data_IF_417796837578
#
_entry.id   IF_417796837578
#
_cell.length_a   1.000
_cell.length_b   1.000
_cell.length_c   1.000
_cell.angle_alpha   90.00
_cell.angle_beta   90.00
_cell.angle_gamma   90.00
#
_symmetry.space_group_name_H-M   'P 1'
#
loop_
_entity.id
_entity.type
_entity.pdbx_description
1 polymer ?
#
# COMPACT_ATOMS: atom_id res chain seq x y z
N UNK A 1 -41.69 -5.01 4.50
CA UNK A 1 -41.63 -5.84 3.51
C UNK A 1 -39.72 -5.64 3.40
N UNK A 2 -38.98 -6.69 3.81
CA UNK A 2 -37.64 -6.61 3.73
C UNK A 2 -37.39 -6.72 1.87
N UNK A 3 -36.78 -5.87 1.18
CA UNK A 3 -36.51 -6.51 -0.43
C UNK A 3 -35.01 -7.41 0.41
N UNK A 4 -35.48 -8.76 -0.10
CA UNK A 4 -34.44 -9.60 -0.26
C UNK A 4 -33.20 -9.63 -1.67
N UNK A 5 -32.13 -8.82 -1.17
CA UNK A 5 -31.28 -8.90 -2.13
C UNK A 5 -30.68 -9.97 -2.82
N UNK A 6 -31.22 -9.80 -4.27
CA UNK A 6 -30.89 -10.83 -5.26
C UNK A 6 -29.35 -11.14 -5.45
N UNK A 7 -28.60 -12.14 -4.83
CA UNK A 7 -27.51 -12.26 -4.78
C UNK A 7 -27.26 -12.85 -6.44
N UNK A 8 -27.93 -13.33 -7.08
CA UNK A 8 -27.74 -13.84 -8.32
C UNK A 8 -27.40 -12.61 -9.34
N UNK A 9 -27.70 -11.20 -8.99
CA UNK A 9 -26.92 -10.12 -10.19
C UNK A 9 -25.55 -10.39 -9.83
N UNK A 10 -24.90 -10.78 -8.76
CA UNK A 10 -23.05 -11.00 -8.60
C UNK A 10 -22.69 -11.61 -9.76
N UNK A 11 -23.23 -12.76 -9.22
CA UNK A 11 -22.80 -13.43 -10.63
C UNK A 11 -22.79 -13.34 -12.45
N UNK A 12 -23.60 -12.34 -12.56
CA UNK A 12 -23.27 -11.57 -14.09
C UNK A 12 -22.09 -11.00 -14.67
N UNK A 13 -21.50 -10.55 -13.36
CA UNK A 13 -19.95 -9.75 -13.32
C UNK A 13 -19.03 -10.25 -12.73
N UNK A 14 -19.27 -11.77 -12.48
CA UNK A 14 -17.94 -12.45 -11.92
C UNK A 14 -17.66 -13.76 -12.35
N UNK A 15 -16.26 -13.94 -13.59
CA UNK A 15 -15.26 -14.52 -13.92
C UNK A 15 -14.15 -13.55 -12.63
N UNK A 16 -14.43 -13.36 -11.57
CA UNK A 16 -13.25 -13.13 -10.94
C UNK A 16 -12.08 -14.23 -10.84
N UNK A 17 -11.23 -13.94 -11.66
CA UNK A 17 -10.42 -14.70 -11.66
C UNK A 17 -9.38 -15.07 -10.06
N UNK A 18 -9.12 -16.32 -9.54
CA UNK A 18 -8.92 -16.37 -8.75
C UNK A 18 -7.47 -15.42 -8.18
N UNK A 19 -7.91 -14.93 -6.75
CA UNK A 19 -6.35 -13.85 -6.39
C UNK A 19 -4.81 -14.28 -7.17
N UNK A 20 -4.61 -13.41 -7.80
CA UNK A 20 -3.10 -13.54 -8.42
C UNK A 20 -1.64 -13.64 -7.44
N UNK A 21 -1.18 -14.69 -7.37
CA UNK A 21 0.22 -14.30 -6.55
C UNK A 21 1.02 -12.93 -6.53
N UNK A 22 1.33 -12.56 -5.50
CA UNK A 22 2.50 -11.78 -5.66
C UNK A 22 3.67 -11.64 -7.08
N UNK A 23 4.00 -12.91 -7.32
CA UNK A 23 4.98 -13.00 -8.65
C UNK A 23 4.16 -13.17 -10.01
N UNK A 24 3.47 -13.31 -9.86
CA UNK A 24 2.13 -13.11 -11.51
C UNK A 24 1.36 -11.84 -11.09
N UNK A 25 1.24 -10.97 -10.17
CA UNK A 25 1.13 -10.17 -10.60
C UNK A 25 2.19 -8.84 -10.82
N UNK A 26 3.52 -9.17 -10.45
CA UNK A 26 4.90 -8.30 -10.85
C UNK A 26 4.72 -9.27 -12.69
N UNK A 27 5.06 -10.30 -12.76
CA UNK A 27 4.95 -10.96 -14.47
C UNK A 27 3.99 -9.84 -15.13
N UNK A 28 2.86 -9.93 -14.78
CA UNK A 28 2.00 -9.51 -15.80
C UNK A 28 1.88 -7.76 -16.15
N UNK A 29 2.51 -7.34 -15.31
CA UNK A 29 2.82 -6.12 -15.09
C UNK A 29 4.00 -5.23 -15.74
N UNK A 30 5.40 -6.37 -16.03
CA UNK A 30 6.21 -6.30 -16.98
C UNK A 30 6.03 -7.11 -18.18
N UNK A 31 5.18 -8.10 -18.25
CA UNK A 31 4.74 -8.32 -19.69
C UNK A 31 3.97 -7.19 -20.33
N UNK A 32 2.81 -6.39 -19.62
CA UNK A 32 2.50 -5.12 -20.64
C UNK A 32 3.36 -4.37 -20.50
N UNK A 33 4.24 -4.05 -19.36
CA UNK A 33 5.56 -2.90 -19.70
C UNK A 33 6.28 -3.40 -21.37
N UNK A 34 6.92 -4.57 -21.20
CA UNK A 34 7.96 -4.49 -22.24
C UNK A 34 6.76 -5.08 -23.65
N UNK A 35 5.52 -5.23 -23.63
CA UNK A 35 4.49 -4.90 -25.04
C UNK A 35 4.59 -2.89 -25.45
N UNK A 36 4.28 -2.58 -24.27
CA UNK A 36 4.53 -1.24 -24.17
C UNK A 36 5.68 -0.11 -24.88
N UNK A 37 7.15 -0.55 -24.07
CA UNK A 37 8.21 0.19 -24.29
C UNK A 37 9.12 -0.17 -25.50
N UNK A 38 9.00 -2.03 -25.45
CA UNK A 38 10.03 -2.83 -26.36
C UNK A 38 9.12 -2.98 -27.69
N UNK A 39 7.65 -3.71 -27.80
CA UNK A 39 6.99 -4.05 -28.85
C UNK A 39 7.96 -4.85 -29.75
N UNK A 40 7.78 -5.14 -30.81
CA UNK A 40 8.26 -5.68 -31.80
C UNK A 40 9.89 -5.67 -31.97
N UNK A 41 10.63 -4.89 -30.90
CA UNK A 41 12.53 -4.88 -31.00
C UNK A 41 12.80 -3.15 -30.95
N UNK A 42 13.57 -2.78 -30.06
CA UNK A 42 13.85 -1.21 -29.91
C UNK A 42 14.55 -1.21 -31.40
N UNK A 43 14.26 -0.35 -32.52
CA UNK A 43 15.35 -0.51 -33.59
C UNK A 43 17.09 0.71 -33.44
N UNK A 44 16.74 1.55 -32.54
CA UNK A 44 17.89 1.94 -32.68
C UNK A 44 18.85 1.05 -31.56
N UNK A 45 18.85 0.70 -30.70
CA UNK A 45 19.84 -1.04 -30.28
C UNK A 45 19.43 -2.14 -31.47
N UNK A 46 18.72 -2.30 -32.16
CA UNK A 46 18.71 -3.62 -33.04
C UNK A 46 19.87 -3.04 -34.28
N UNK A 47 19.88 -1.61 -34.65
CA UNK A 47 20.77 -0.96 -35.75
C UNK A 47 21.83 -0.53 -35.39
N UNK A 48 22.24 -0.39 -33.97
CA UNK A 48 23.22 0.31 -34.00
C UNK A 48 24.21 -1.00 -32.82
N UNK A 49 23.96 -1.71 -32.35
CA UNK A 49 24.71 -2.40 -31.54
C UNK A 49 25.13 -4.36 -32.13
N UNK A 50 26.03 -4.84 -32.21
CA UNK A 50 25.97 -6.15 -32.55
C UNK A 50 25.08 -6.81 -31.32
N UNK A 51 24.74 -7.82 -32.18
CA UNK A 51 23.99 -8.71 -31.06
C UNK A 51 25.06 -9.93 -30.31
N UNK A 52 25.88 -9.82 -30.72
CA UNK A 52 27.20 -10.82 -29.77
C UNK A 52 27.84 -10.02 -28.68
N UNK A 53 27.51 -8.68 -28.97
CA UNK A 53 28.30 -7.83 -27.86
C UNK A 53 28.27 -7.59 -26.67
N UNK A 54 28.92 -7.83 -25.55
CA UNK A 54 29.04 -7.91 -24.15
C UNK A 54 29.36 -6.60 -23.70
N UNK A 55 28.43 -6.34 -22.43
CA UNK A 55 29.02 -4.94 -21.40
C UNK A 55 28.11 -5.26 -20.40
N UNK A 56 28.78 -4.20 -19.59
CA UNK A 56 28.38 -4.19 -18.01
C UNK A 56 27.59 -2.39 -17.86
N UNK A 57 26.46 -2.56 -16.92
CA UNK A 57 25.95 -1.16 -16.51
C UNK A 57 25.62 -1.25 -15.45
N UNK A 58 25.86 0.00 -14.66
CA UNK A 58 25.87 0.44 -13.11
C UNK A 58 24.50 1.18 -13.04
N UNK A 59 23.42 0.66 -11.75
CA UNK A 59 22.59 1.40 -11.24
C UNK A 59 23.52 2.94 -10.38
N UNK A 60 23.21 4.12 -10.59
CA UNK A 60 23.71 5.24 -10.06
C UNK A 60 22.77 5.84 -9.20
N UNK A 61 22.73 5.60 -7.89
CA UNK A 61 22.10 6.92 -7.10
C UNK A 61 22.34 8.50 -7.71
N UNK A 62 21.15 9.34 -8.00
CA UNK A 62 21.60 11.07 -8.18
C UNK A 62 20.98 11.70 -7.19
N UNK A 63 20.52 11.23 -6.37
CA UNK A 63 18.86 12.14 -5.16
C UNK A 63 19.52 11.24 -3.77
N UNK A 64 19.28 11.65 -2.78
CA UNK A 64 19.57 11.12 -1.31
C UNK A 64 17.58 10.59 -1.13
N UNK A 65 17.76 9.56 -0.54
CA UNK A 65 16.48 8.89 -0.12
C UNK A 65 16.68 7.37 0.02
N UNK A 66 15.80 6.80 0.18
CA UNK A 66 15.63 5.34 0.42
C UNK A 66 15.52 4.75 -0.87
N UNK A 67 16.55 3.63 -0.85
CA UNK A 67 16.23 2.32 -2.17
C UNK A 67 15.21 1.63 -1.99
N UNK A 68 14.43 0.88 -3.24
CA UNK A 68 13.47 0.44 -2.90
C UNK A 68 13.35 0.17 -4.94
N UNK A 69 12.77 -1.59 -4.65
CA UNK A 69 12.91 -2.07 -6.27
C UNK A 69 13.95 -2.79 -6.84
N UNK A 70 14.92 -3.19 -6.21
CA UNK A 70 16.15 -3.45 -6.56
C UNK A 70 15.78 -5.51 -6.44
N UNK A 71 14.57 -6.06 -5.71
CA UNK A 71 14.41 -6.84 -6.45
C UNK A 71 13.54 -6.90 -7.17
N UNK A 72 12.66 -6.22 -7.61
CA UNK A 72 11.62 -6.21 -8.90
C UNK A 72 12.21 -5.84 -9.78
N UNK A 73 13.66 -4.93 -9.86
CA UNK A 73 14.63 -4.91 -10.75
C UNK A 73 15.44 -6.28 -11.43
N UNK A 74 15.26 -6.99 -10.47
CA UNK A 74 15.85 -8.56 -10.89
C UNK A 74 15.06 -9.47 -11.58
N UNK A 75 13.97 -9.23 -11.29
CA UNK A 75 12.96 -9.67 -12.21
C UNK A 75 12.61 -9.38 -13.58
N UNK A 76 12.46 -8.37 -13.88
CA UNK A 76 12.78 -7.20 -15.06
C UNK A 76 13.81 -8.13 -15.86
N UNK A 77 15.07 -8.01 -15.43
CA UNK A 77 16.62 -8.38 -16.23
C UNK A 77 16.12 -9.96 -16.70
N UNK A 78 15.61 -11.41 -15.47
CA UNK A 78 15.25 -12.43 -15.99
C UNK A 78 14.45 -12.82 -16.72
N UNK A 79 13.24 -11.98 -16.44
CA UNK A 79 12.17 -12.35 -17.66
C UNK A 79 12.48 -11.20 -19.05
N UNK A 80 13.24 -10.73 -19.05
CA UNK A 80 13.52 -9.89 -20.42
C UNK A 80 15.12 -11.22 -20.67
N UNK A 81 16.13 -11.42 -20.46
CA UNK A 81 16.81 -12.34 -20.54
C UNK A 81 18.23 -12.74 -19.61
N UNK A 82 17.55 -14.64 -19.11
CA UNK A 82 17.35 -15.03 -18.22
C UNK A 82 19.37 -15.09 -17.90
N UNK A 83 19.97 -14.93 -18.77
CA UNK A 83 21.89 -14.66 -19.24
C UNK A 83 22.31 -13.34 -18.42
N UNK A 84 21.65 -12.64 -18.29
CA UNK A 84 21.84 -11.42 -17.23
C UNK A 84 22.19 -11.81 -16.03
N UNK A 85 23.25 -10.97 -15.30
CA UNK A 85 24.14 -11.46 -14.50
C UNK A 85 23.73 -9.79 -13.47
N UNK A 86 23.25 -10.26 -12.35
CA UNK A 86 22.96 -8.92 -11.42
C UNK A 86 23.52 -9.46 -10.32
N UNK A 87 24.73 -7.96 -9.76
CA UNK A 87 25.25 -8.51 -8.87
C UNK A 87 24.93 -6.95 -7.64
N UNK A 88 24.26 -6.99 -6.40
CA UNK A 88 23.91 -6.06 -5.66
C UNK A 88 24.55 -5.95 -4.72
N UNK A 89 25.11 -4.34 -4.80
CA UNK A 89 25.45 -3.84 -3.54
C UNK A 89 25.26 -3.25 -2.63
N UNK A 90 23.98 -2.80 -2.97
CA UNK A 90 23.05 -2.11 -1.90
C UNK A 90 21.54 -2.72 -1.96
N UNK A 91 20.87 -2.78 -0.98
CA UNK A 91 19.30 -3.78 -0.81
C UNK A 91 18.32 -2.68 -0.66
N UNK A 92 16.88 -3.25 -0.64
CA UNK A 92 15.87 -2.31 -0.42
C UNK A 92 15.82 -1.67 1.28
N UNK A 93 15.35 -0.69 1.52
CA UNK A 93 15.49 0.15 2.43
C UNK A 93 16.62 0.61 3.02
N UNK A 94 17.97 0.61 2.36
CA UNK A 94 19.47 1.29 2.57
C UNK A 94 18.75 2.91 2.16
N UNK A 95 19.26 3.91 3.38
CA UNK A 95 19.34 5.38 2.74
C UNK A 95 20.66 5.28 1.96
N UNK A 96 20.07 5.69 0.66
CA UNK A 96 21.68 5.96 -0.62
C UNK A 96 21.53 7.49 -0.43
N UNK A 97 22.81 7.51 -0.84
CA UNK A 97 22.67 9.42 -1.62
C UNK A 97 23.61 9.07 -3.08
N UNK A 98 23.65 10.74 -3.50
CA UNK A 98 24.28 10.66 -4.89
C UNK A 98 25.68 10.28 -5.02
N UNK A 99 25.77 9.39 -6.59
CA UNK A 99 26.53 8.98 -6.50
C UNK A 99 27.05 7.21 -6.25
N UNK A 100 25.77 6.67 -5.14
CA UNK A 100 26.01 5.38 -4.62
C UNK A 100 25.58 4.58 -5.83
N UNK A 101 26.66 3.32 -5.47
CA UNK A 101 26.41 2.36 -6.95
C UNK A 101 25.46 0.90 -6.38
N UNK A 102 24.00 1.36 -6.58
CA UNK A 102 23.34 -0.23 -6.08
C UNK A 102 23.23 -1.20 -6.46
N UNK A 103 23.63 -1.38 -7.90
CA UNK A 103 23.89 -2.62 -8.42
C UNK A 103 24.36 -2.81 -9.60
N UNK A 104 25.51 -3.95 -10.52
CA UNK A 104 26.28 -3.71 -11.47
C UNK A 104 25.15 -4.84 -12.45
N UNK A 105 25.05 -4.49 -13.74
CA UNK A 105 24.49 -6.21 -14.53
C UNK A 105 24.86 -6.49 -15.47
N UNK A 106 25.24 -7.45 -16.03
CA UNK A 106 26.90 -7.90 -17.03
C UNK A 106 25.52 -8.91 -18.07
N UNK A 107 25.95 -8.89 -19.09
CA UNK A 107 25.56 -9.57 -20.12
C UNK A 107 25.22 -9.14 -21.71
N UNK A 108 24.28 -9.20 -22.21
CA UNK A 108 24.26 -8.90 -23.67
C UNK A 108 24.02 -7.68 -23.68
N UNK A 109 24.70 -6.60 -24.20
CA UNK A 109 24.32 -5.26 -24.28
C UNK A 109 23.15 -4.47 -24.85
N UNK A 110 22.65 -5.44 -26.07
CA UNK A 110 21.01 -5.26 -26.30
C UNK A 110 19.71 -5.49 -25.34
N UNK A 111 20.62 -6.52 -24.59
CA UNK A 111 19.56 -6.60 -23.60
C UNK A 111 19.73 -5.85 -22.08
N UNK A 112 20.82 -5.37 -21.81
CA UNK A 112 21.01 -3.83 -20.72
C UNK A 112 20.21 -3.35 -21.27
N UNK A 113 20.25 -2.48 -22.70
CA UNK A 113 19.31 -1.30 -22.96
C UNK A 113 18.06 -1.49 -22.94
N UNK A 114 17.17 -2.40 -23.52
CA UNK A 114 16.51 -2.75 -24.09
C UNK A 114 15.04 -2.63 -22.61
N UNK A 115 16.05 -3.27 -21.22
CA UNK A 115 15.41 -3.36 -20.01
C UNK A 115 15.41 -2.04 -19.31
N UNK A 116 16.49 -0.97 -19.43
CA UNK A 116 16.90 -0.04 -18.98
C UNK A 116 15.62 0.96 -18.56
N UNK A 117 15.01 1.48 -19.33
CA UNK A 117 13.64 2.34 -19.07
C UNK A 117 12.86 1.64 -17.98
N UNK A 118 12.40 0.53 -18.50
CA UNK A 118 11.13 -0.44 -17.32
C UNK A 118 12.41 -0.21 -16.17
N UNK A 119 12.98 -0.65 -15.95
CA UNK A 119 13.83 -1.13 -14.57
C UNK A 119 13.71 0.24 -13.93
N UNK A 120 14.47 1.44 -14.49
CA UNK A 120 14.38 2.52 -13.47
C UNK A 120 12.97 3.03 -13.47
N UNK A 121 12.15 3.00 -14.34
CA UNK A 121 10.79 3.93 -14.36
C UNK A 121 10.17 3.08 -12.64
N UNK A 122 10.24 1.82 -12.55
CA UNK A 122 9.94 1.08 -11.23
C UNK A 122 10.70 1.07 -10.11
N UNK A 123 11.79 1.45 -10.65
CA UNK A 123 12.81 1.83 -8.62
C UNK A 123 12.74 2.80 -8.50
N UNK A 124 12.57 3.92 -9.46
CA UNK A 124 12.48 5.66 -9.21
C UNK A 124 11.40 5.43 -8.34
N UNK A 125 10.07 4.82 -9.21
CA UNK A 125 8.58 5.50 -8.65
C UNK A 125 8.81 4.54 -7.18
N UNK A 126 9.37 3.13 -6.76
CA UNK A 126 9.37 2.63 -5.35
C UNK A 126 9.93 3.54 -4.35
N UNK A 127 11.37 3.84 -5.38
CA UNK A 127 12.23 4.32 -3.89
C UNK A 127 11.60 6.32 -3.58
N UNK A 128 11.04 6.55 -4.58
CA UNK A 128 10.07 7.73 -4.42
C UNK A 128 8.88 7.45 -3.24
N UNK A 129 8.49 6.36 -3.29
CA UNK A 129 7.46 6.61 -2.37
C UNK A 129 8.07 5.72 -1.53
N UNK A 130 8.96 5.04 -0.56
CA UNK A 130 9.93 4.69 0.46
C UNK A 130 10.67 5.74 0.83
N UNK A 131 11.10 6.71 0.17
CA UNK A 131 11.86 8.34 0.84
C UNK A 131 10.50 8.89 1.49
N UNK A 132 9.26 9.38 0.69
CA UNK A 132 8.31 9.94 0.94
C UNK A 132 7.96 9.56 2.17
N UNK A 133 6.93 7.95 2.55
CA UNK A 133 7.25 7.63 3.44
C UNK A 133 8.01 7.49 5.16
N UNK A 134 9.50 7.07 4.42
CA UNK A 134 9.90 7.41 5.59
C UNK A 134 10.25 8.82 6.33
N UNK A 135 10.29 9.68 5.55
CA UNK A 135 9.94 11.23 5.90
C UNK A 135 8.78 11.13 6.65
N UNK A 136 7.83 10.98 6.11
CA UNK A 136 6.44 10.61 7.13
C UNK A 136 6.96 10.27 8.41
N UNK A 137 6.87 9.17 8.22
CA UNK A 137 6.99 8.20 9.68
C UNK A 137 8.07 8.60 10.89
N UNK A 138 9.75 8.89 10.32
CA UNK A 138 10.55 10.00 10.79
C UNK A 138 9.98 11.03 11.79
N UNK A 139 8.91 11.73 11.19
CA UNK A 139 7.95 12.50 12.09
C UNK A 139 7.46 12.09 13.17
N UNK A 140 7.20 10.62 13.26
CA UNK A 140 6.23 10.08 14.47
C UNK A 140 7.53 9.06 15.20
N UNK A 141 8.57 9.65 15.04
CA UNK A 141 9.42 9.20 16.16
C UNK A 141 9.05 9.25 18.03
N UNK A 142 9.86 8.35 18.59
CA UNK A 142 9.74 8.31 19.66
C UNK A 142 7.58 8.32 20.08
N UNK A 143 6.87 7.94 18.99
CA UNK A 143 5.34 7.57 19.06
C UNK A 143 5.09 5.76 18.73
N UNK A 144 4.22 5.01 18.93
CA UNK A 144 3.57 3.88 18.70
C UNK A 144 3.11 4.37 17.37
N UNK A 145 2.26 5.56 17.41
CA UNK A 145 1.50 5.30 15.83
C UNK A 145 2.36 5.58 14.47
N UNK A 146 1.42 4.74 13.66
CA UNK A 146 2.48 4.34 11.97
C UNK A 146 1.56 5.04 11.27
N UNK A 147 2.06 5.53 10.05
CA UNK A 147 1.57 5.71 8.94
C UNK A 147 1.05 4.63 7.90
N UNK A 148 -0.06 4.73 7.47
CA UNK A 148 -0.54 4.04 7.04
C UNK A 148 -0.38 4.67 5.27
N UNK A 149 -0.52 3.79 4.12
CA UNK A 149 -1.19 4.14 2.72
C UNK A 149 -2.37 4.04 2.54
N UNK A 150 -3.17 4.01 1.52
CA UNK A 150 -4.45 4.23 1.02
C UNK A 150 -4.67 3.27 -0.41
N UNK A 151 -5.80 3.13 -0.92
CA UNK A 151 -6.14 2.63 -2.22
C UNK A 151 -5.89 3.89 -3.03
N UNK A 152 -5.31 4.95 -2.77
CA UNK A 152 -5.04 5.46 -3.59
C UNK A 152 -3.78 5.76 -4.05
N UNK A 153 -3.52 4.55 -5.27
CA UNK A 153 -2.40 4.05 -5.52
C UNK A 153 -2.51 4.32 -7.53
N UNK A 154 -1.49 3.87 -8.03
CA UNK A 154 -0.94 4.34 -9.44
C UNK A 154 -1.78 2.81 -10.23
N UNK A 155 -2.95 2.72 -11.15
CA UNK A 155 -3.76 1.14 -11.61
C UNK A 155 -2.49 0.67 -12.27
N UNK A 156 -2.51 -1.02 -11.77
CA UNK A 156 -1.69 -1.39 -12.10
C UNK A 156 -0.26 -1.75 -11.26
N UNK A 157 0.11 -0.90 -10.15
CA UNK A 157 1.24 -0.52 -9.61
C UNK A 157 1.30 -1.10 -8.03
N UNK A 158 -0.52 -1.38 -7.35
CA UNK A 158 -0.17 -0.61 -6.05
C UNK A 158 0.15 -2.00 -5.56
N UNK A 159 0.85 -2.77 -5.95
CA UNK A 159 1.05 -4.11 -4.75
C UNK A 159 3.04 -3.28 -4.87
N UNK A 160 3.48 -2.96 -5.82
CA UNK A 160 5.12 -2.65 -5.65
C UNK A 160 4.86 -1.14 -5.17
N UNK A 161 3.56 -0.19 -4.88
CA UNK A 161 4.21 1.16 -4.19
C UNK A 161 3.41 0.90 -2.86
N UNK A 162 2.59 -0.56 -2.81
CA UNK A 162 2.77 -0.55 -0.86
C UNK A 162 4.13 -1.39 -0.17
N UNK A 163 4.62 -1.98 -0.88
CA UNK A 163 5.58 -3.20 -0.61
C UNK A 163 6.63 -1.50 -0.45
N UNK A 164 6.43 -0.77 -1.33
CA UNK A 164 7.70 0.70 -1.12
C UNK A 164 7.57 1.06 0.09
N UNK A 165 6.15 1.70 0.52
CA UNK A 165 5.45 1.81 2.44
C UNK A 165 5.99 0.98 3.16
N UNK A 166 5.94 -0.40 2.39
CA UNK A 166 7.06 -0.63 3.83
C UNK A 166 8.29 -0.52 4.00
N UNK A 167 8.87 -0.94 3.21
CA UNK A 167 10.59 -0.47 2.49
C UNK A 167 10.91 0.96 3.33
N UNK A 168 9.71 1.78 3.36
CA UNK A 168 10.23 3.29 4.05
C UNK A 168 10.06 3.18 5.29
N UNK A 169 9.10 1.59 6.09
CA UNK A 169 8.91 2.00 7.68
C UNK A 169 7.52 2.15 7.70
N UNK A 170 6.64 2.61 6.61
CA UNK A 170 5.15 2.40 7.31
C UNK A 170 4.42 0.81 7.00
N UNK A 171 3.40 1.22 7.33
CA UNK A 171 2.16 -0.11 7.21
C UNK A 171 1.46 0.49 6.15
N UNK A 172 0.78 -1.33 5.74
CA UNK A 172 -0.30 -0.95 4.78
C UNK A 172 -1.91 -1.16 5.21
N UNK A 173 -2.30 -0.37 4.59
CA UNK A 173 -4.05 -0.24 4.77
C UNK A 173 -4.43 -1.86 4.00
N UNK A 174 -5.39 -2.21 3.61
CA UNK A 174 -6.19 -3.20 2.87
C UNK A 174 -6.05 -2.83 1.53
N UNK A 175 -5.39 -4.01 0.72
CA UNK A 175 -4.34 -3.80 -0.83
C UNK A 175 -5.90 -3.77 -1.28
N UNK A 176 -6.74 -4.33 -1.08
CA UNK A 176 -8.17 -4.27 -2.53
C UNK A 176 -9.70 -3.93 -1.18
N UNK A 177 -10.68 -4.37 -2.21
CA UNK A 177 -11.83 -4.60 -1.56
C UNK A 177 -12.49 -5.80 -0.78
N UNK A 178 -10.79 -7.12 -0.83
CA UNK A 178 -11.94 -8.27 -0.79
C UNK A 178 -10.59 -8.63 0.61
N UNK A 179 -9.60 -7.89 1.45
CA UNK A 179 -9.15 -8.32 2.33
C UNK A 179 -9.13 -7.48 3.93
N UNK A 180 -10.23 -6.25 3.84
CA UNK A 180 -10.71 -5.76 5.14
C UNK A 180 -12.12 -5.54 4.38
N UNK A 181 -12.70 -5.42 5.44
CA UNK A 181 -14.50 -4.47 5.79
C UNK A 181 -13.86 -3.18 6.08
N UNK A 182 -13.89 -2.11 5.04
CA UNK A 182 -14.29 -0.71 5.12
C UNK A 182 -15.88 -0.23 5.35
N UNK A 183 -16.28 -0.27 6.42
CA UNK A 183 -17.63 0.93 6.12
C UNK A 183 -17.49 2.12 5.83
N UNK A 184 -18.18 2.57 5.32
CA UNK A 184 -18.00 4.08 5.13
C UNK A 184 -19.26 5.16 5.32
N UNK A 185 -19.43 6.17 5.52
CA UNK A 185 -20.89 7.01 5.09
C UNK A 185 -21.59 6.35 4.54
N UNK A 186 -21.36 6.47 3.07
CA UNK A 186 -22.45 5.90 2.52
C UNK A 186 -23.10 4.45 2.54
N UNK A 187 -22.19 3.09 2.99
CA UNK A 187 -22.58 2.29 3.57
C UNK A 187 -23.53 2.39 4.71
N UNK A 188 -23.20 3.36 5.70
CA UNK A 188 -23.78 3.53 6.84
C UNK A 188 -25.60 3.81 6.29
N UNK A 189 -25.39 4.73 5.70
CA UNK A 189 -26.88 5.99 4.96
C UNK A 189 -27.62 4.15 4.09
N UNK A 190 -26.97 3.58 3.40
CA UNK A 190 -27.57 2.55 2.78
C UNK A 190 -27.66 1.18 3.57
N UNK A 191 -27.59 1.21 4.43
CA UNK A 191 -27.86 -0.13 5.33
C UNK A 191 -28.84 0.35 6.54
N UNK A 192 -29.05 1.19 6.17
CA UNK A 192 -29.89 1.82 7.94
C UNK A 192 -29.31 1.96 9.15
N UNK A 193 -28.44 2.23 9.09
CA UNK A 193 -27.57 2.81 10.46
C UNK A 193 -26.23 1.98 10.38
N UNK A 194 -25.54 2.19 11.45
CA UNK A 194 -24.38 1.74 11.93
C UNK A 194 -24.50 0.45 12.41
N UNK A 195 -25.27 0.04 13.44
CA UNK A 195 -25.62 -1.14 13.63
C UNK A 195 -25.51 -2.12 12.97
N UNK A 196 -26.93 -2.24 12.11
CA UNK A 196 -27.18 -2.34 10.40
C UNK A 196 -26.19 -3.10 9.19
N UNK A 197 -24.70 -1.83 9.33
CA UNK A 197 -24.47 -2.15 8.51
C UNK A 197 -23.29 -3.14 8.82
N UNK A 198 -22.98 -2.81 10.53
CA UNK A 198 -21.83 -3.74 11.20
C UNK A 198 -22.23 -5.24 11.23
N UNK A 199 -23.53 -5.21 11.50
CA UNK A 199 -24.37 -6.65 11.31
C UNK A 199 -24.13 -7.23 10.14
N UNK A 200 -24.77 -6.60 9.48
CA UNK A 200 -24.65 -7.29 7.76
C UNK A 200 -23.39 -7.50 7.37
N UNK A 201 -22.04 -6.83 7.80
CA UNK A 201 -20.61 -7.41 7.34
C UNK A 201 -20.41 -8.60 8.14
N UNK A 202 -20.25 -8.45 9.71
CA UNK A 202 -20.32 -9.85 10.15
C UNK A 202 -20.79 -11.15 9.89
N UNK A 203 -22.31 -11.13 9.33
CA UNK A 203 -23.05 -12.34 9.17
C UNK A 203 -22.70 -12.72 7.17
N UNK A 204 -22.29 -11.48 6.53
CA UNK A 204 -21.41 -12.03 5.32
C UNK A 204 -20.18 -12.62 5.98
N UNK A 205 -19.25 -12.16 6.54
CA UNK A 205 -17.77 -12.92 6.76
C UNK A 205 -18.74 -14.60 7.21
N UNK A 206 -19.53 -14.71 7.75
CA UNK A 206 -19.91 -15.45 8.44
C UNK A 206 -20.23 -16.56 7.82
N UNK A 207 -21.43 -16.28 6.96
CA UNK A 207 -22.26 -17.05 5.51
C UNK A 207 -20.99 -17.49 4.69
N UNK A 208 -19.96 -16.45 4.29
CA UNK A 208 -18.48 -16.86 3.11
C UNK A 208 -17.58 -17.57 3.77
N UNK A 209 -17.59 -17.75 5.37
CA UNK A 209 -16.03 -18.57 6.18
C UNK A 209 -14.94 -17.80 5.81
N UNK A 210 -15.34 -15.94 6.30
CA UNK A 210 -14.20 -15.58 6.21
C UNK A 210 -14.26 -14.52 7.44
N UNK A 211 -12.82 -14.61 7.71
CA UNK A 211 -12.64 -13.50 8.99
C UNK A 211 -11.52 -12.15 8.63
N UNK A 212 -12.61 -11.27 8.34
CA UNK A 212 -12.41 -9.99 7.67
C UNK A 212 -12.05 -9.08 9.12
N UNK A 213 -10.95 -8.55 9.13
CA UNK A 213 -11.21 -6.86 10.07
C UNK A 213 -12.29 -6.09 9.54
N UNK A 214 -13.05 -5.78 10.53
CA UNK A 214 -14.40 -4.41 10.17
C UNK A 214 -14.02 -3.16 11.00
N UNK A 215 -13.58 -2.28 9.71
CA UNK A 215 -13.04 -0.72 10.20
C UNK A 215 -14.37 -0.03 9.59
N UNK A 216 -14.83 0.49 10.44
CA UNK A 216 -15.59 1.65 10.54
C UNK A 216 -15.51 3.02 10.50
N UNK A 217 -15.44 3.92 9.64
CA UNK A 217 -15.20 5.39 9.67
C UNK A 217 -16.17 6.27 10.15
N UNK A 218 -16.06 7.24 11.49
CA UNK A 218 -16.97 7.87 11.84
C UNK A 218 -16.82 9.39 11.73
N UNK A 219 -17.62 9.73 11.99
CA UNK A 219 -17.66 11.30 11.82
C UNK A 219 -18.35 12.48 13.28
N UNK A 220 -18.57 11.57 14.56
CA UNK A 220 -19.07 12.23 15.83
C UNK A 220 -18.77 11.26 16.50
N UNK A 221 -18.59 11.25 17.58
CA UNK A 221 -18.79 10.83 18.76
C UNK A 221 -20.10 10.19 19.13
N UNK A 222 -21.18 10.48 18.68
CA UNK A 222 -22.55 9.13 18.73
C UNK A 222 -22.14 8.08 17.71
N UNK A 223 -21.37 8.48 16.80
CA UNK A 223 -21.10 7.50 15.67
C UNK A 223 -19.88 6.38 16.53
N UNK A 224 -18.74 7.16 17.11
CA UNK A 224 -17.93 6.62 18.18
C UNK A 224 -19.07 5.26 18.90
N UNK A 225 -19.70 6.02 19.71
CA UNK A 225 -20.70 5.16 20.27
C UNK A 225 -20.89 3.77 19.92
N UNK A 226 -21.82 4.33 18.74
CA UNK A 226 -22.76 2.98 17.94
C UNK A 226 -21.51 2.20 17.37
N UNK A 227 -20.06 2.40 17.05
CA UNK A 227 -19.12 1.85 16.52
C UNK A 227 -18.71 0.97 17.42
N UNK A 228 -18.56 1.25 18.71
CA UNK A 228 -18.03 0.56 20.18
C UNK A 228 -18.93 -0.43 20.58
N UNK A 229 -20.53 -0.37 20.57
CA UNK A 229 -21.36 -0.84 20.57
C UNK A 229 -21.36 -2.19 19.98
N UNK A 230 -21.95 -2.02 18.27
CA UNK A 230 -21.66 -2.83 17.64
C UNK A 230 -20.37 -3.65 17.50
N UNK A 231 -19.52 -3.50 17.98
CA UNK A 231 -18.53 -4.42 17.72
C UNK A 231 -17.55 -4.16 16.73
N UNK A 232 -16.45 -3.43 16.21
CA UNK A 232 -15.57 -3.33 15.42
C UNK A 232 -14.25 -3.47 15.32
N UNK A 233 -13.01 -3.92 14.87
CA UNK A 233 -12.33 -4.20 14.88
C UNK A 233 -10.92 -2.99 14.38
N UNK A 234 -11.54 -1.65 14.13
CA UNK A 234 -10.96 -0.46 13.95
C UNK A 234 -11.51 0.78 14.00
N UNK A 235 -11.60 1.97 13.98
CA UNK A 235 -12.34 3.11 14.42
C UNK A 235 -11.51 4.07 13.39
N UNK A 236 -11.70 4.54 12.16
CA UNK A 236 -11.19 5.82 11.27
C UNK A 236 -12.28 6.85 12.00
N UNK A 237 -11.03 7.74 12.38
CA UNK A 237 -11.84 9.58 12.91
C UNK A 237 -11.73 10.35 11.55
N UNK A 238 -12.74 10.07 10.74
CA UNK A 238 -12.25 10.98 9.36
C UNK A 238 -12.47 12.46 9.53
N UNK A 239 -11.82 13.37 9.63
CA UNK A 239 -12.13 15.09 9.47
C UNK A 239 -11.83 15.53 10.84
N UNK A 240 -11.00 14.55 12.08
CA UNK A 240 -11.44 15.27 13.38
C UNK A 240 -9.66 16.23 13.08
N UNK A 241 -10.56 16.93 14.07
CA UNK A 241 -9.20 17.84 14.33
C UNK A 241 -7.82 17.52 15.29
N UNK A 242 -7.12 17.61 15.92
CA UNK A 242 -6.12 16.86 16.80
C UNK A 242 -6.61 17.12 17.87
N UNK A 243 -7.16 18.26 18.38
CA UNK A 243 -8.07 18.20 19.54
C UNK A 243 -9.50 17.87 19.96
N UNK A 244 -10.37 17.42 18.58
CA UNK A 244 -10.92 16.14 18.43
C UNK A 244 -10.56 15.33 18.55
N UNK A 245 -9.84 14.36 17.87
CA UNK A 245 -8.94 13.36 17.92
C UNK A 245 -8.77 13.02 19.06
N UNK A 246 -7.74 13.47 20.02
CA UNK A 246 -7.41 13.67 21.74
C UNK A 246 -8.71 12.62 21.98
N UNK A 247 -9.82 13.89 22.33
CA UNK A 247 -11.16 13.34 23.25
C UNK A 247 -11.73 12.28 22.99
N UNK A 248 -11.49 11.83 21.55
CA UNK A 248 -12.17 10.60 20.45
C UNK A 248 -11.10 9.24 20.89
N UNK A 249 -10.08 9.66 21.44
CA UNK A 249 -8.88 8.60 21.47
C UNK A 249 -9.14 8.38 23.15
N UNK A 250 -9.41 9.17 23.86
CA UNK A 250 -9.90 8.71 25.50
C UNK A 250 -10.93 8.39 25.79
N UNK A 251 -12.11 8.77 24.97
CA UNK A 251 -13.37 8.04 25.14
C UNK A 251 -13.16 6.67 24.64
N UNK A 252 -12.97 6.19 23.50
CA UNK A 252 -12.48 4.86 22.96
C UNK A 252 -11.92 3.98 23.83
N UNK A 253 -10.43 4.67 24.28
CA UNK A 253 -9.80 3.95 25.84
C UNK A 253 -10.51 3.38 26.55
N UNK A 254 -11.52 4.59 26.92
CA UNK A 254 -12.22 4.51 28.61
C UNK A 254 -13.05 3.22 28.23
N UNK A 255 -13.57 2.89 26.76
CA UNK A 255 -14.69 1.75 26.72
C UNK A 255 -14.22 0.49 27.36
N UNK A 256 -15.51 0.18 28.36
CA UNK A 256 -15.54 -1.45 28.62
C UNK A 256 -16.87 -2.16 27.74
N UNK A 257 -16.56 -2.95 26.67
CA UNK A 257 -17.34 -3.66 26.53
C UNK A 257 -17.84 -4.72 27.24
N UNK A 258 -18.82 -5.41 27.59
CA UNK A 258 -19.89 -6.44 27.91
C UNK A 258 -19.46 -7.37 28.11
N UNK A 259 -18.85 -8.37 29.04
CA UNK A 259 -18.58 -9.71 28.92
C UNK A 259 -18.97 -10.89 27.93
N UNK A 260 -20.36 -10.68 27.73
CA UNK A 260 -21.24 -11.80 27.37
C UNK A 260 -20.72 -11.49 25.66
N UNK A 261 -20.88 -10.09 25.29
CA UNK A 261 -20.41 -10.05 24.28
C UNK A 261 -19.38 -10.34 23.13
N UNK A 262 -17.57 -9.64 24.79
CA UNK A 262 -16.50 -10.15 24.07
C UNK A 262 -16.41 -11.73 24.01
N UNK A 263 -17.36 -12.32 24.66
CA UNK A 263 -16.98 -14.15 24.97
C UNK A 263 -17.86 -14.90 23.03
N UNK A 264 -18.69 -13.68 22.96
CA UNK A 264 -19.06 -14.12 21.63
C UNK A 264 -19.21 -13.42 20.41
N UNK A 265 -18.75 -12.80 20.13
CA UNK A 265 -18.50 -11.61 18.97
C UNK A 265 -16.75 -11.50 18.89
N UNK A 266 -16.07 -12.14 17.90
CA UNK A 266 -15.09 -11.94 17.82
C UNK A 266 -14.66 -10.39 17.53
N UNK A 267 -15.26 -9.70 17.01
CA UNK A 267 -15.14 -8.18 16.85
C UNK A 267 -15.38 -7.36 17.58
N UNK A 268 -15.76 -7.73 18.61
CA UNK A 268 -16.09 -6.74 20.01
C UNK A 268 -14.80 -6.99 20.95
N UNK A 269 -14.10 -5.49 21.29
CA UNK A 269 -13.18 -5.54 22.03
C UNK A 269 -13.30 -4.30 23.19
N UNK A 270 -12.31 -4.12 24.31
CA UNK A 270 -12.65 -3.24 24.67
C UNK A 270 -11.71 -2.14 24.70
N UNK A 271 -11.45 -1.10 25.00
CA UNK A 271 -11.53 0.32 23.91
C UNK A 271 -9.95 0.53 23.82
N UNK A 272 -9.32 -0.61 24.70
CA UNK A 272 -7.47 -0.60 24.54
C UNK A 272 -7.08 -1.40 23.28
N UNK A 273 -8.18 -2.25 23.29
CA UNK A 273 -7.95 -3.35 22.09
C UNK A 273 -8.59 -2.84 20.51
N UNK A 274 -9.18 -1.88 20.21
CA UNK A 274 -9.54 -1.16 19.00
C UNK A 274 -8.70 -0.46 18.45
N UNK A 275 -8.17 -0.66 17.66
CA UNK A 275 -7.48 0.30 16.76
C UNK A 275 -8.35 1.43 16.27
N UNK A 276 -7.34 2.50 16.36
CA UNK A 276 -7.21 3.84 16.10
C UNK A 276 -6.90 4.54 14.93
N UNK A 277 -7.60 4.99 13.70
CA UNK A 277 -6.82 5.81 12.91
C UNK A 277 -7.21 7.28 12.52
N UNK A 278 -6.78 7.89 12.42
CA UNK A 278 -6.94 9.45 11.82
C UNK A 278 -7.00 9.21 10.23
N UNK A 279 -7.68 9.65 9.77
CA UNK A 279 -7.87 10.27 8.45
C UNK A 279 -8.10 11.77 8.01
N UNK A 280 -8.19 11.86 6.66
CA UNK A 280 -8.46 13.41 6.11
C UNK A 280 -7.72 14.58 6.31
N UNK A 281 -6.62 14.80 5.54
CA UNK A 281 -6.03 16.31 5.30
C UNK A 281 -4.84 16.08 5.78
N UNK A 282 -4.44 15.27 6.68
CA UNK A 282 -3.34 14.82 7.39
C UNK A 282 -2.03 15.33 6.15
N UNK A 283 -1.20 16.30 6.48
CA UNK A 283 0.15 16.66 5.79
C UNK A 283 1.15 16.53 6.80
N UNK A 284 2.49 16.34 6.29
CA UNK A 284 3.75 16.34 6.75
C UNK A 284 4.17 17.29 8.16
N UNK A 285 2.95 18.20 8.06
CA UNK A 285 3.76 19.46 9.37
C UNK A 285 2.21 18.82 10.15
N UNK A 286 1.35 18.51 10.08
CA UNK A 286 0.53 18.41 11.25
C UNK A 286 0.12 16.88 11.20
N UNK A 287 0.93 15.95 10.97
CA UNK A 287 0.94 14.66 11.30
C UNK A 287 1.27 14.09 12.92
N UNK A 288 2.41 14.92 13.47
CA UNK A 288 2.66 14.85 14.79
C UNK A 288 2.01 15.05 15.42
N UNK A 289 0.83 16.16 15.56
CA UNK A 289 -0.26 16.69 16.19
C UNK A 289 -1.09 15.56 16.62
N UNK A 290 -1.76 14.61 15.32
CA UNK A 290 -2.54 13.61 15.50
C UNK A 290 -1.88 12.42 16.13
N UNK A 291 -0.49 12.35 15.94
CA UNK A 291 0.30 10.85 16.26
C UNK A 291 0.46 11.16 18.22
N UNK A 292 0.40 12.31 18.84
CA UNK A 292 0.67 12.96 19.77
C UNK A 292 -1.15 12.89 20.73
N UNK A 293 -2.21 12.03 19.86
CA UNK A 293 -3.22 11.81 20.39
C UNK A 293 -3.09 10.89 20.90
N UNK A 294 -2.41 9.59 20.13
CA UNK A 294 -2.09 8.52 20.91
C UNK A 294 -3.36 7.50 19.95
N UNK A 295 -3.25 7.67 18.74
CA UNK A 295 -3.85 7.06 17.71
C UNK A 295 -3.20 5.96 17.27
N UNK A 296 -3.34 4.78 16.66
CA UNK A 296 -2.41 3.36 16.59
C UNK A 296 -1.69 3.99 15.02
N UNK A 297 -2.86 4.38 14.17
CA UNK A 297 -2.51 4.71 12.77
C UNK A 297 -3.23 6.22 12.41
N UNK A 298 -2.16 6.22 11.04
CA UNK A 298 -2.56 7.98 10.40
C UNK A 298 -2.57 7.18 8.72
N UNK A 299 -3.74 7.73 8.06
CA UNK A 299 -3.53 7.12 6.40
C UNK A 299 -3.07 8.39 5.62
N UNK A 300 -2.47 7.89 5.43
CA UNK A 300 -1.68 9.20 4.07
C UNK A 300 -1.45 9.07 2.91
N UNK A 301 -2.89 9.47 1.84
CA UNK A 301 -3.06 9.54 0.30
C UNK A 301 -1.56 9.71 -0.20
N UNK A 302 -0.62 11.22 0.10
CA UNK A 302 0.05 11.38 -0.30
C UNK A 302 1.75 10.22 -0.56
N UNK A 303 1.41 9.56 0.33
CA UNK A 303 2.62 8.10 0.19
C UNK A 303 2.54 7.82 -0.98
N UNK A 304 1.45 7.97 -1.81
CA UNK A 304 0.98 7.11 -3.06
C UNK A 304 1.28 7.76 -4.45
N UNK A 305 -0.04 8.98 -3.82
CA UNK A 305 -0.69 9.69 -5.08
C UNK A 305 0.10 10.65 -5.26
N UNK A 306 0.98 11.34 -4.88
CA UNK A 306 1.86 12.52 -5.02
C UNK A 306 3.20 12.84 -4.75
N UNK A 307 4.12 11.65 -5.32
CA UNK A 307 5.24 10.87 -5.07
C UNK A 307 6.26 11.78 -6.22
N UNK A 308 7.17 12.32 -6.45
CA UNK A 308 8.26 12.38 -7.01
C UNK A 308 9.61 10.96 -7.09
N UNK A 309 9.19 10.72 -8.09
CA UNK A 309 10.49 9.48 -8.03
C UNK A 309 12.02 9.78 -7.96
N UNK A 310 12.73 9.17 -7.52
CA UNK A 310 13.60 9.28 -7.01
C UNK A 310 14.76 9.16 -7.61
N UNK A 311 15.52 10.50 -8.19
CA UNK A 311 16.33 10.21 -9.70
C UNK A 311 17.86 9.14 -9.49
N UNK A 312 17.79 8.51 -10.67
CA UNK A 312 18.58 7.11 -11.08
C UNK A 312 18.76 7.17 -12.61
N UNK A 313 20.02 6.57 -12.90
CA UNK A 313 20.50 6.59 -14.40
C UNK A 313 21.65 4.96 -13.75
N UNK A 314 21.26 4.38 -15.37
CA UNK A 314 21.68 3.23 -15.67
C UNK A 314 22.80 3.12 -16.46
N UNK A 315 24.03 3.39 -16.20
CA UNK A 315 25.27 3.60 -16.85
C UNK A 315 25.91 2.57 -17.07
N UNK A 316 26.83 3.09 -18.78
CA UNK A 316 28.40 1.28 -18.62
C UNK A 316 29.43 2.30 -17.95
N UNK A 317 30.18 0.85 -17.14
CA UNK A 317 30.99 0.91 -16.54
C UNK A 317 32.05 -0.13 -16.98
#
# INVERSE_FOLDING_TARGET
>A
MAAAWDWNCITKYSKIEPMKTRDQLIDDLLTLAFAEDVGDGDATTLSTIPADEMGRQQLIVKEEGILAGVEVARKVFEKFDPELKMTVSITDGAHVKPGDVAFVVEGRVRSLLQTERIMLNIMQRMSGVATMTDKYQSRLDGLKTRVLDTRKTTPGMRLLEKEAVKIGGGSNHRIGLFDMILIKDNHVDFAGGIPQAVQAAKDWCAANGKNLQIELEVRNTDEINQALQAGVDRIMLDNFTPERTLEAVRHIRAYKAPEAQLASDPHCHNGEDVEIESSGGITIDTLRAYGECGVDFISVGALTHSVKGLDMSFKAC
#
